data_IF_876726188047
#
_entry.id   IF_876726188047
#
_cell.length_a   1.000
_cell.length_b   1.000
_cell.length_c   1.000
_cell.angle_alpha   90.00
_cell.angle_beta   90.00
_cell.angle_gamma   90.00
#
_symmetry.space_group_name_H-M   'P 1'
#
loop_
_entity.id
_entity.type
_entity.pdbx_description
1 polymer ?
#
# COMPACT_ATOMS: atom_id res chain seq x y z
N UNK A 1 28.25 -11.24 8.21
CA UNK A 1 26.92 -11.02 8.75
C UNK A 1 26.17 -12.10 9.11
N UNK A 2 25.58 -12.02 10.09
CA UNK A 2 24.93 -13.64 10.81
C UNK A 2 23.78 -13.64 10.18
N UNK A 3 24.17 -14.92 9.90
CA UNK A 3 23.04 -15.64 9.62
C UNK A 3 21.68 -15.64 9.96
N UNK A 4 20.87 -14.59 9.18
CA UNK A 4 19.07 -14.47 9.96
C UNK A 4 18.37 -15.39 9.04
N UNK A 5 17.99 -15.96 9.70
CA UNK A 5 16.93 -17.26 9.17
C UNK A 5 15.97 -16.39 8.71
N UNK A 6 15.81 -16.07 6.69
CA UNK A 6 14.51 -15.73 6.57
C UNK A 6 13.19 -16.14 6.76
N UNK A 7 12.55 -17.43 7.69
CA UNK A 7 11.55 -17.70 8.04
C UNK A 7 11.01 -16.95 9.58
N UNK A 8 12.19 -16.72 9.81
CA UNK A 8 12.21 -15.91 11.30
C UNK A 8 11.81 -13.93 11.46
N UNK A 9 12.40 -14.09 10.07
CA UNK A 9 12.40 -12.01 9.65
C UNK A 9 10.84 -12.07 8.99
N UNK A 10 10.42 -12.73 8.66
CA UNK A 10 9.09 -13.26 8.17
C UNK A 10 8.37 -12.92 9.03
N UNK A 11 8.33 -13.90 10.08
CA UNK A 11 7.54 -14.22 11.01
C UNK A 11 7.11 -13.04 11.69
N UNK A 12 8.31 -12.26 11.84
CA UNK A 12 8.33 -11.31 12.60
C UNK A 12 7.21 -10.20 12.20
N UNK A 13 7.54 -10.08 10.55
CA UNK A 13 6.86 -8.90 9.72
C UNK A 13 5.35 -9.16 9.74
N UNK A 14 4.98 -10.72 9.45
CA UNK A 14 3.80 -11.04 9.71
C UNK A 14 3.29 -10.80 11.16
N UNK A 15 3.58 -10.97 12.36
CA UNK A 15 3.60 -10.65 13.58
C UNK A 15 2.87 -9.34 14.18
N UNK A 16 3.80 -8.15 13.56
CA UNK A 16 3.34 -6.73 13.33
C UNK A 16 2.50 -6.43 12.38
N UNK A 17 2.46 -6.75 11.19
CA UNK A 17 1.17 -6.66 10.38
C UNK A 17 0.09 -7.25 11.14
N UNK A 18 0.08 -8.10 11.26
CA UNK A 18 -1.34 -8.81 12.09
C UNK A 18 -1.91 -7.47 13.51
N UNK A 19 -0.85 -7.07 13.94
CA UNK A 19 -1.21 -6.50 15.03
C UNK A 19 -1.40 -5.16 14.53
N UNK A 20 -1.03 -4.09 13.63
CA UNK A 20 -1.29 -3.42 12.64
C UNK A 20 -2.84 -3.47 12.18
N UNK A 21 -3.13 -4.60 11.55
CA UNK A 21 -4.58 -4.81 11.10
C UNK A 21 -5.38 -4.59 11.95
N UNK A 22 -5.11 -5.73 12.97
CA UNK A 22 -6.06 -5.79 14.77
C UNK A 22 -6.55 -4.35 14.95
N UNK A 23 -5.80 -3.58 14.87
CA UNK A 23 -6.08 -2.05 15.38
C UNK A 23 -7.09 -1.58 14.32
N UNK A 24 -7.05 -1.35 13.42
CA UNK A 24 -7.79 -1.13 12.13
C UNK A 24 -8.49 -1.86 12.31
N UNK A 25 -9.11 -2.77 12.68
CA UNK A 25 -10.62 -3.93 12.27
C UNK A 25 -11.76 -2.88 13.27
N UNK A 26 -11.35 -1.92 13.69
CA UNK A 26 -12.34 -1.17 14.69
C UNK A 26 -12.73 0.19 13.30
N UNK A 27 -11.88 0.17 12.69
CA UNK A 27 -12.05 1.76 11.81
C UNK A 27 -13.34 1.40 11.12
N UNK A 28 -14.01 2.91 11.39
CA UNK A 28 -15.13 2.77 9.87
C UNK A 28 -14.63 3.19 8.47
N UNK A 29 -15.67 3.45 7.84
CA UNK A 29 -15.51 3.62 6.10
C UNK A 29 -14.81 4.42 6.25
N UNK A 30 -14.63 5.94 6.63
CA UNK A 30 -14.18 6.89 6.65
C UNK A 30 -12.82 6.86 6.56
N UNK A 31 -12.76 6.29 7.98
CA UNK A 31 -11.61 6.08 8.43
C UNK A 31 -10.41 5.00 7.51
N UNK A 32 -10.89 4.63 7.02
CA UNK A 32 -10.81 3.47 5.93
C UNK A 32 -10.37 4.72 4.77
N UNK A 33 -11.17 4.83 4.24
CA UNK A 33 -11.20 5.59 3.29
C UNK A 33 -9.97 7.41 3.24
N UNK A 34 -10.24 7.60 4.39
CA UNK A 34 -8.86 8.52 4.69
C UNK A 34 -7.16 8.01 4.84
N UNK A 35 -7.27 6.66 5.32
CA UNK A 35 -6.29 6.33 5.27
C UNK A 35 -5.25 5.68 3.42
N UNK A 36 -6.38 5.45 2.88
CA UNK A 36 -6.20 5.13 1.49
C UNK A 36 -5.87 6.60 0.60
N UNK A 37 -6.83 7.48 1.01
CA UNK A 37 -6.40 8.68 0.14
C UNK A 37 -4.86 9.25 0.88
N UNK A 38 -4.28 9.21 2.05
CA UNK A 38 -3.39 9.76 2.65
C UNK A 38 -1.83 8.69 1.82
N UNK A 39 -2.08 7.26 1.08
CA UNK A 39 -1.64 6.68 0.62
C UNK A 39 -1.32 7.49 -0.49
N UNK A 40 -2.45 7.17 -1.23
CA UNK A 40 -2.54 8.15 -2.71
C UNK A 40 -1.79 9.54 -2.68
N UNK A 41 -1.51 10.22 -1.82
CA UNK A 41 -1.34 11.65 -1.78
C UNK A 41 0.20 11.92 -1.87
N UNK A 42 0.89 10.26 -1.78
CA UNK A 42 2.51 10.28 -1.95
C UNK A 42 2.67 10.37 -3.00
N UNK A 43 2.25 10.64 -4.20
CA UNK A 43 2.52 10.27 -5.51
C UNK A 43 1.61 11.42 -6.17
N UNK A 44 0.98 12.60 -5.74
CA UNK A 44 -0.12 13.75 -6.58
C UNK A 44 1.17 14.57 -6.16
N UNK A 45 1.96 14.66 -5.14
CA UNK A 45 2.86 16.10 -4.88
C UNK A 45 3.73 15.95 -6.56
N UNK A 46 4.16 17.03 -7.13
CA UNK A 46 4.69 16.79 -8.48
C UNK A 46 6.22 16.45 -8.25
N UNK A 47 6.65 17.31 -7.12
CA UNK A 47 8.29 17.03 -7.32
C UNK A 47 8.29 15.81 -6.26
N UNK A 48 7.54 15.94 -5.34
CA UNK A 48 7.84 13.85 -4.64
C UNK A 48 7.42 13.30 -6.11
N UNK A 49 6.92 13.53 -6.85
CA UNK A 49 6.53 12.11 -7.68
C UNK A 49 7.88 12.57 -8.96
N UNK A 50 8.31 13.24 -8.98
CA UNK A 50 9.45 13.80 -9.92
C UNK A 50 10.73 13.44 -9.21
N UNK A 51 11.15 13.59 -8.11
CA UNK A 51 12.34 12.92 -7.19
C UNK A 51 11.97 11.00 -7.17
N UNK A 52 10.73 10.54 -6.99
CA UNK A 52 10.91 9.43 -6.91
C UNK A 52 11.41 8.98 -8.44
N UNK A 53 10.37 9.59 -9.44
CA UNK A 53 11.01 8.89 -10.83
C UNK A 53 12.27 9.08 -11.04
N UNK A 54 13.05 10.20 -10.74
CA UNK A 54 14.54 10.22 -11.18
C UNK A 54 15.37 9.14 -10.81
N UNK A 55 15.24 8.38 -9.23
CA UNK A 55 15.61 7.85 -8.72
C UNK A 55 15.64 6.22 -9.01
N UNK A 56 14.30 6.38 -9.44
CA UNK A 56 13.82 4.57 -10.39
C UNK A 56 14.40 4.60 -11.41
N UNK A 57 14.53 5.89 -12.60
CA UNK A 57 15.68 5.80 -13.36
C UNK A 57 16.92 5.48 -13.35
N UNK A 58 17.45 6.15 -12.40
CA UNK A 58 18.84 5.89 -12.02
C UNK A 58 18.87 4.49 -11.08
N UNK A 59 18.47 3.72 -10.66
CA UNK A 59 18.45 2.41 -10.19
C UNK A 59 18.25 1.50 -10.81
N UNK A 60 17.24 1.84 -12.25
CA UNK A 60 16.63 0.42 -12.34
C UNK A 60 17.09 0.32 -13.69
N UNK A 61 17.66 1.84 -14.56
CA UNK A 61 18.09 2.00 -15.84
C UNK A 61 17.11 1.40 -17.34
N UNK A 62 15.50 1.56 -16.29
CA UNK A 62 14.31 1.35 -17.48
C UNK A 62 13.75 2.79 -17.47
N UNK A 63 13.21 2.82 -18.36
CA UNK A 63 12.55 3.81 -19.04
C UNK A 63 12.69 5.34 -18.43
N UNK A 64 12.15 6.47 -18.64
CA UNK A 64 12.34 8.08 -18.65
C UNK A 64 11.47 8.49 -17.35
N UNK A 65 11.48 9.47 -16.89
CA UNK A 65 11.38 10.21 -15.58
C UNK A 65 9.41 10.51 -16.13
N UNK A 66 9.39 11.33 -17.57
CA UNK A 66 7.98 11.35 -17.82
C UNK A 66 7.03 11.11 -17.85
N UNK A 67 7.46 9.63 -18.56
CA UNK A 67 6.75 8.36 -18.55
C UNK A 67 6.28 8.17 -17.31
N UNK A 68 7.19 7.92 -16.45
CA UNK A 68 6.84 7.32 -14.92
C UNK A 68 6.23 7.98 -13.81
N UNK A 69 6.31 9.64 -14.45
CA UNK A 69 5.40 10.82 -13.36
C UNK A 69 3.75 10.03 -13.78
N UNK A 70 3.56 10.40 -15.28
CA UNK A 70 2.63 10.28 -15.78
C UNK A 70 1.62 9.11 -15.97
N UNK A 71 2.43 7.81 -15.64
CA UNK A 71 2.28 6.52 -15.13
C UNK A 71 1.38 6.65 -13.72
N UNK A 72 2.88 7.01 -12.18
CA UNK A 72 2.34 7.42 -11.48
C UNK A 72 0.95 7.79 -11.18
N UNK A 73 0.54 9.17 -11.63
CA UNK A 73 -0.18 9.61 -11.52
C UNK A 73 -1.85 9.30 -12.05
N UNK A 74 -1.61 9.12 -13.22
CA UNK A 74 -2.73 8.14 -14.02
C UNK A 74 -3.43 7.49 -13.06
N UNK A 75 -2.33 6.60 -12.72
CA UNK A 75 -2.60 4.62 -11.98
C UNK A 75 -3.18 5.08 -10.91
N UNK A 76 -2.90 5.99 -10.09
CA UNK A 76 -3.40 6.05 -8.77
C UNK A 76 -4.13 6.36 -8.98
N UNK A 77 -4.48 8.38 -9.59
CA UNK A 77 -5.78 8.86 -9.68
C UNK A 77 -7.28 7.81 -10.27
N UNK A 78 -6.97 7.23 -11.30
CA UNK A 78 -7.80 5.95 -11.39
C UNK A 78 -8.26 5.23 -10.67
N UNK A 79 -7.37 4.56 -10.14
CA UNK A 79 -7.54 3.13 -9.07
C UNK A 79 -8.86 4.33 -7.81
N UNK A 80 -7.97 5.38 -7.65
CA UNK A 80 -8.59 6.23 -6.10
C UNK A 80 -10.11 6.65 -6.98
N UNK A 81 -10.45 7.26 -8.07
CA UNK A 81 -11.74 7.30 -8.49
C UNK A 81 -12.43 5.94 -8.90
N UNK A 82 -11.69 4.85 -9.40
CA UNK A 82 -12.31 3.37 -9.30
C UNK A 82 -13.03 2.66 -8.17
N UNK A 83 -12.36 2.87 -7.12
CA UNK A 83 -12.43 2.48 -5.39
C UNK A 83 -13.46 3.55 -4.83
N UNK A 84 -14.03 4.57 -5.41
CA UNK A 84 -14.77 5.78 -4.54
C UNK A 84 -16.30 5.11 -4.57
N UNK A 85 -16.85 5.40 -3.36
CA UNK A 85 -17.58 4.73 -2.59
C UNK A 85 -17.58 3.20 -2.55
N UNK A 86 -16.83 2.39 -2.87
CA UNK A 86 -16.65 0.83 -2.77
C UNK A 86 -16.83 0.80 -1.01
N UNK A 87 -17.95 -0.14 -0.67
CA UNK A 87 -18.23 -0.40 0.95
C UNK A 87 -17.03 -1.61 1.21
N UNK A 88 -16.29 -1.60 2.07
CA UNK A 88 -15.17 -2.66 2.64
C UNK A 88 -14.94 -2.67 3.97
N UNK A 89 -16.36 -2.16 4.96
CA UNK A 89 -16.11 -2.01 6.10
C UNK A 89 -17.62 -2.45 6.42
N UNK A 90 -17.85 -3.75 7.40
CA UNK A 90 -18.99 -4.00 8.07
C UNK A 90 -19.74 -4.89 7.08
N UNK A 91 -21.46 -3.97 7.29
CA UNK A 91 -22.28 -4.47 6.12
C UNK A 91 -22.45 -3.84 5.06
N UNK A 92 -22.35 -4.48 3.97
CA UNK A 92 -22.04 -4.22 2.21
C UNK A 92 -22.98 -4.26 1.63
N UNK A 93 -24.08 -5.06 1.56
CA UNK A 93 -25.37 -5.54 1.31
C UNK A 93 -26.00 -6.10 2.35
N UNK A 94 -27.79 -5.56 2.37
CA UNK A 94 -28.45 -6.18 3.10
C UNK A 94 -29.30 -6.44 1.63
N UNK A 95 -30.21 -8.03 1.53
CA UNK A 95 -31.05 -8.04 0.57
C UNK A 95 -32.01 -8.89 1.81
N UNK A 96 -33.46 -7.72 2.53
CA UNK A 96 -34.19 -7.87 3.25
C UNK A 96 -35.40 -9.42 2.26
N UNK A 97 -35.29 -9.58 1.15
CA UNK A 97 -36.61 -9.86 0.85
C UNK A 97 -35.95 -11.66 0.26
N UNK A 98 -34.52 -11.87 0.09
CA UNK A 98 -33.62 -12.82 -0.11
C UNK A 98 -33.53 -13.52 1.86
N UNK A 99 -33.48 -12.91 2.71
CA UNK A 99 -32.98 -12.66 4.28
C UNK A 99 -31.03 -12.40 4.07
N UNK A 100 -30.68 -12.41 3.34
CA UNK A 100 -28.88 -12.54 3.21
C UNK A 100 -28.66 -10.78 3.43
N UNK A 101 -27.77 -11.50 4.19
CA UNK A 101 -26.75 -9.93 4.77
C UNK A 101 -25.06 -10.19 4.01
N UNK A 102 -24.57 -8.98 3.59
CA UNK A 102 -23.13 -9.34 3.41
C UNK A 102 -22.48 -8.33 3.76
N UNK A 103 -21.54 -9.13 4.87
CA UNK A 103 -20.57 -8.26 5.51
C UNK A 103 -19.07 -8.29 5.16
N UNK A 104 -18.30 -7.63 4.80
CA UNK A 104 -16.81 -7.30 4.35
C UNK A 104 -16.07 -8.03 5.57
N UNK A 105 -15.35 -8.60 5.27
CA UNK A 105 -14.12 -9.36 6.41
C UNK A 105 -12.38 -9.51 5.83
N UNK A 106 -11.86 -8.92 6.16
CA UNK A 106 -10.51 -8.03 5.76
C UNK A 106 -9.74 -9.72 5.62
N UNK A 107 -9.17 -10.18 4.75
CA UNK A 107 -7.74 -11.57 4.47
C UNK A 107 -6.99 -11.35 5.68
N UNK A 108 -6.65 -10.57 6.19
CA UNK A 108 -5.57 -9.74 7.33
C UNK A 108 -4.18 -9.55 6.49
N UNK A 109 -3.15 -10.43 6.49
CA UNK A 109 -1.77 -9.48 5.38
C UNK A 109 -1.72 -10.22 4.66
N UNK A 110 -1.19 -9.37 3.49
CA UNK A 110 -1.18 -9.43 1.86
C UNK A 110 0.27 -9.73 1.95
N UNK A 111 1.06 -9.85 1.18
CA UNK A 111 2.03 -10.25 0.95
C UNK A 111 2.15 -9.65 -1.06
N UNK A 112 3.12 -8.74 -1.27
CA UNK A 112 2.81 -8.17 -2.37
C UNK A 112 4.68 -8.30 -3.30
N UNK A 113 4.51 -8.81 -4.17
CA UNK A 113 6.06 -9.19 -4.94
C UNK A 113 6.04 -7.69 -5.86
N UNK A 114 6.80 -6.52 -5.82
CA UNK A 114 7.26 -5.54 -6.36
C UNK A 114 7.78 -5.50 -7.69
N UNK A 115 7.81 -5.69 -8.83
CA UNK A 115 8.88 -5.52 -10.00
C UNK A 115 9.26 -4.61 -10.13
N UNK A 116 10.88 -4.09 -10.46
CA UNK A 116 11.84 -2.94 -11.27
C UNK A 116 11.14 -2.26 -11.98
N UNK A 117 10.08 -2.64 -12.96
CA UNK A 117 9.94 -1.99 -14.26
C UNK A 117 8.31 -0.75 -13.75
N UNK A 118 8.47 -1.27 -12.66
CA UNK A 118 7.14 -0.20 -11.83
C UNK A 118 7.43 -0.39 -10.50
N UNK A 119 8.48 0.34 -9.67
CA UNK A 119 9.44 0.06 -8.23
C UNK A 119 8.03 1.09 -7.59
N UNK A 120 7.52 2.35 -8.07
CA UNK A 120 6.58 2.77 -6.99
C UNK A 120 5.01 2.80 -7.75
N UNK A 121 4.94 2.81 -9.09
CA UNK A 121 2.92 2.69 -9.28
C UNK A 121 2.99 1.50 -8.78
N UNK A 122 3.35 0.07 -8.78
CA UNK A 122 2.86 -1.05 -8.24
C UNK A 122 2.88 -1.14 -6.45
N UNK A 123 3.35 -0.78 -5.71
CA UNK A 123 3.38 -0.64 -4.50
C UNK A 123 2.43 0.06 -3.79
N UNK A 124 2.30 1.01 -4.73
CA UNK A 124 1.01 1.83 -4.22
C UNK A 124 -0.16 1.56 -4.67
N UNK A 125 -0.46 1.26 -5.68
CA UNK A 125 -1.59 0.77 -5.85
C UNK A 125 -2.18 -0.41 -5.27
N UNK A 126 -1.44 -1.51 -5.08
CA UNK A 126 -1.36 -2.88 -4.09
C UNK A 126 -1.60 -2.33 -2.49
N UNK A 127 -0.94 -1.12 -2.13
CA UNK A 127 -1.27 -0.67 -0.56
C UNK A 127 -2.57 -0.38 -0.76
N UNK A 128 -2.77 0.54 -1.64
CA UNK A 128 -4.67 1.51 -1.51
C UNK A 128 -5.49 0.20 -1.63
N UNK A 129 -5.29 -0.84 -2.48
CA UNK A 129 -6.34 -1.61 -2.61
C UNK A 129 -6.03 -2.53 -1.05
N UNK A 130 -4.76 -2.93 -0.58
CA UNK A 130 -4.82 -3.43 0.58
C UNK A 130 -5.78 -2.63 1.89
N UNK A 131 -5.58 -1.13 2.08
CA UNK A 131 -5.64 -0.76 3.24
C UNK A 131 -7.14 -0.62 2.80
N UNK A 132 -7.65 -0.10 1.56
CA UNK A 132 -9.26 0.09 1.34
C UNK A 132 -9.82 -0.97 1.86
N UNK A 133 -9.49 -2.43 1.76
CA UNK A 133 -10.13 -3.58 2.31
C UNK A 133 -9.55 -3.88 3.45
N UNK A 134 -9.17 -3.05 4.63
CA UNK A 134 -8.62 -3.29 5.75
C UNK A 134 -7.45 -4.36 6.41
N UNK A 135 -6.98 -4.47 4.89
CA UNK A 135 -5.58 -5.63 5.57
C UNK A 135 -4.52 -4.50 5.53
N UNK A 136 -3.38 -5.20 6.44
CA UNK A 136 -2.06 -4.82 6.22
C UNK A 136 -1.14 -5.29 5.08
N UNK A 137 -0.30 -4.90 4.15
CA UNK A 137 0.44 -5.12 3.38
C UNK A 137 2.03 -5.05 3.54
N UNK A 138 2.67 -6.52 3.09
CA UNK A 138 4.23 -6.68 3.21
C UNK A 138 4.89 -6.44 1.78
N UNK A 139 5.70 -5.80 1.91
CA UNK A 139 6.06 -5.53 0.38
C UNK A 139 7.10 -6.60 -0.06
N UNK A 140 7.77 -7.03 -1.32
CA UNK A 140 8.57 -7.79 -1.50
C UNK A 140 9.02 -7.32 -2.92
N UNK A 141 9.94 -6.26 -2.96
CA UNK A 141 10.56 -5.49 -4.31
C UNK A 141 11.73 -6.25 -4.58
N UNK A 142 11.85 -6.11 -5.94
CA UNK A 142 12.69 -6.80 -6.36
C UNK A 142 14.31 -5.86 -6.05
N UNK A 143 15.42 -6.34 -6.02
CA UNK A 143 16.71 -5.78 -5.75
C UNK A 143 16.83 -4.60 -6.77
N UNK A 144 16.94 -4.34 -7.93
CA UNK A 144 16.62 -3.40 -8.34
C UNK A 144 16.25 -2.30 -8.49
N UNK A 145 14.68 -2.45 -7.64
CA UNK A 145 13.55 -1.66 -7.22
C UNK A 145 13.85 -1.07 -6.26
N UNK A 146 14.77 -1.70 -5.21
CA UNK A 146 14.47 -1.80 -3.78
C UNK A 146 14.54 -0.04 -3.31
N UNK A 147 15.47 0.46 -3.47
CA UNK A 147 15.53 1.45 -3.04
C UNK A 147 14.65 2.71 -3.37
N UNK A 148 14.10 2.89 -4.62
CA UNK A 148 12.43 3.38 -4.92
C UNK A 148 11.21 2.94 -4.13
N UNK A 149 11.43 1.52 -4.21
CA UNK A 149 10.43 0.99 -3.26
C UNK A 149 10.47 1.57 -1.64
N UNK A 150 11.78 1.49 -0.79
CA UNK A 150 11.95 2.01 0.10
C UNK A 150 11.45 3.56 0.40
N UNK A 151 11.97 4.23 -0.78
CA UNK A 151 11.26 6.04 -0.34
C UNK A 151 10.00 5.80 -0.48
N UNK A 152 9.60 5.83 -0.98
CA UNK A 152 7.76 5.34 -1.02
C UNK A 152 7.94 4.91 0.18
N UNK A 153 8.24 3.67 0.78
CA UNK A 153 7.76 3.06 1.96
C UNK A 153 7.79 4.10 3.21
N UNK A 154 8.66 5.03 2.98
CA UNK A 154 9.07 6.27 3.93
C UNK A 154 7.88 7.12 3.94
N UNK A 155 7.91 7.83 3.07
CA UNK A 155 6.64 8.66 2.21
C UNK A 155 5.38 8.24 2.80
N UNK A 156 5.35 6.99 2.82
CA UNK A 156 3.96 6.67 3.09
C UNK A 156 3.82 6.45 4.61
N UNK A 157 4.99 6.00 5.37
CA UNK A 157 5.07 6.34 7.07
C UNK A 157 4.29 7.34 7.31
N UNK A 158 5.14 8.33 6.95
CA UNK A 158 5.36 10.02 7.43
C UNK A 158 3.42 10.25 6.66
N UNK A 159 3.15 10.08 5.89
CA UNK A 159 1.44 10.23 5.57
C UNK A 159 0.43 9.34 6.63
N UNK A 160 1.10 8.18 6.90
CA UNK A 160 0.45 7.47 7.59
C UNK A 160 0.64 8.16 9.25
N UNK A 161 1.74 8.66 9.95
CA UNK A 161 1.41 9.15 11.07
C UNK A 161 0.64 10.66 10.81
N UNK A 162 0.61 11.31 10.44
CA UNK A 162 -0.31 12.52 10.06
C UNK A 162 -1.82 12.40 10.14
N UNK A 163 -2.31 11.43 10.32
CA UNK A 163 -3.79 10.46 10.57
C UNK A 163 -3.44 9.83 11.81
N UNK A 164 -2.56 9.31 12.33
CA UNK A 164 -2.80 8.70 13.41
C UNK A 164 -2.48 7.16 13.39
N UNK A 165 -2.20 6.93 12.48
CA UNK A 165 -2.54 5.14 11.39
C UNK A 165 -1.18 4.32 11.75
N UNK A 166 -1.30 3.25 12.32
CA UNK A 166 0.36 2.47 12.56
C UNK A 166 1.12 1.91 11.51
N UNK A 167 1.94 2.34 11.34
CA UNK A 167 3.44 2.19 10.11
C UNK A 167 3.27 0.67 10.03
N UNK A 168 2.98 -0.39 10.49
CA UNK A 168 3.03 -1.41 10.31
C UNK A 168 2.00 -1.88 9.94
N UNK A 169 0.97 -1.09 9.05
CA UNK A 169 0.09 -1.60 8.20
C UNK A 169 0.97 -1.64 6.72
N UNK A 170 2.24 -1.05 6.45
CA UNK A 170 3.04 -0.93 5.68
C UNK A 170 4.07 -1.31 5.52
N UNK A 171 4.38 -2.81 5.08
CA UNK A 171 5.96 -3.18 5.56
C UNK A 171 6.85 -3.71 4.47
N UNK A 172 8.00 -3.72 4.26
CA UNK A 172 8.95 -3.99 3.44
C UNK A 172 9.89 -5.32 3.76
N UNK A 173 10.17 -6.24 3.23
CA UNK A 173 10.95 -7.32 3.28
C UNK A 173 12.78 -6.45 2.96
N UNK A 174 13.29 -6.56 4.22
CA UNK A 174 15.03 -6.27 4.31
C UNK A 174 15.62 -6.62 2.87
N UNK A 175 16.02 -6.20 2.22
CA UNK A 175 17.71 -5.98 1.20
C UNK A 175 18.11 -7.02 1.12
#
# INVERSE_FOLDING_TARGET
MSDVNPAEVVASLVKRARAAQAHINAYSQQQIDQLVTAVGWVVMDTDTNRQLCELAVQETGLGNVADKMTKNTRKTLGLMRDIRGAKTVGVISDDEAAGITEIARPVGVVGSIVPSTNPIATPINNIINALKCANAIILAPSPKGQPSCQRVLDLIHAELDLIGAPRDLVQMLPA
#
